data_IF_487446342586
#
_entry.id   IF_487446342586
#
_cell.length_a   1.000
_cell.length_b   1.000
_cell.length_c   1.000
_cell.angle_alpha   90.00
_cell.angle_beta   90.00
_cell.angle_gamma   90.00
#
_symmetry.space_group_name_H-M   'P 1'
#
loop_
_entity.id
_entity.type
_entity.pdbx_description
1 polymer ?
#
# COMPACT_ATOMS: atom_id res chain seq x y z
N UNK A 1 24.90 -2.55 -44.06
CA UNK A 1 24.98 -4.05 -43.17
C UNK A 1 25.16 -4.10 -41.79
N UNK A 2 25.19 -2.86 -41.19
CA UNK A 2 25.26 -2.17 -39.21
C UNK A 2 24.03 -1.76 -39.04
N UNK A 3 23.13 -1.04 -40.32
CA UNK A 3 21.91 -1.19 -39.17
C UNK A 3 20.65 -2.00 -38.70
N UNK A 4 21.34 -3.59 -39.63
CA UNK A 4 20.18 -4.63 -39.36
C UNK A 4 20.41 -5.29 -38.27
N UNK A 5 21.48 -4.79 -37.32
CA UNK A 5 22.20 -5.55 -35.93
C UNK A 5 21.55 -4.71 -34.95
N UNK A 6 21.28 -3.35 -35.15
CA UNK A 6 20.57 -2.21 -34.23
C UNK A 6 18.96 -2.38 -34.04
N UNK A 7 18.68 -2.62 -35.15
CA UNK A 7 17.15 -2.94 -35.11
C UNK A 7 16.89 -4.37 -34.40
N UNK A 8 17.61 -5.82 -34.80
CA UNK A 8 17.18 -6.82 -33.78
C UNK A 8 17.70 -6.83 -32.59
N UNK A 9 18.75 -6.27 -32.05
CA UNK A 9 19.38 -5.87 -30.51
C UNK A 9 18.19 -5.46 -30.14
N UNK A 10 17.48 -3.88 -30.59
CA UNK A 10 16.67 -3.05 -29.87
C UNK A 10 14.81 -4.25 -29.75
N UNK A 11 14.95 -4.76 -30.96
CA UNK A 11 13.42 -5.54 -30.40
C UNK A 11 13.91 -6.93 -29.68
N UNK A 12 15.54 -7.53 -29.49
CA UNK A 12 15.57 -8.70 -28.66
C UNK A 12 15.51 -7.76 -26.94
N UNK A 13 15.59 -6.52 -26.81
CA UNK A 13 15.75 -6.61 -25.63
C UNK A 13 14.56 -5.91 -24.76
N UNK A 14 13.86 -5.20 -25.37
CA UNK A 14 12.25 -4.59 -25.36
C UNK A 14 11.52 -6.12 -25.20
N UNK A 15 11.68 -7.34 -25.33
CA UNK A 15 10.85 -8.63 -25.63
C UNK A 15 11.24 -9.02 -24.54
N UNK A 16 12.68 -9.04 -24.10
CA UNK A 16 13.35 -9.72 -23.25
C UNK A 16 13.18 -9.62 -21.87
N UNK A 17 12.89 -7.96 -22.00
CA UNK A 17 12.69 -7.09 -20.76
C UNK A 17 10.86 -7.18 -20.20
N UNK A 18 10.13 -7.02 -21.41
CA UNK A 18 8.34 -7.44 -20.97
C UNK A 18 8.64 -8.61 -20.31
N UNK A 19 8.93 -10.01 -20.75
CA UNK A 19 8.91 -11.21 -20.44
C UNK A 19 9.73 -11.00 -18.88
N UNK A 20 10.27 -10.77 -18.18
CA UNK A 20 10.89 -10.83 -17.44
C UNK A 20 10.06 -10.37 -16.50
N UNK A 21 9.82 -8.97 -17.28
CA UNK A 21 8.64 -7.95 -16.36
C UNK A 21 7.37 -8.51 -15.83
N UNK A 22 6.87 -9.41 -16.63
CA UNK A 22 5.14 -9.95 -16.80
C UNK A 22 5.92 -10.98 -15.79
N UNK A 23 6.72 -12.11 -15.91
CA UNK A 23 7.11 -12.57 -15.01
C UNK A 23 7.26 -12.69 -13.66
N UNK A 24 7.93 -11.53 -13.00
CA UNK A 24 8.10 -10.69 -12.08
C UNK A 24 7.41 -10.32 -11.31
N UNK A 25 6.16 -9.77 -12.35
CA UNK A 25 4.94 -8.87 -12.03
C UNK A 25 3.85 -10.17 -11.52
N UNK A 26 3.60 -11.03 -11.77
CA UNK A 26 2.88 -12.33 -11.95
C UNK A 26 3.24 -12.82 -10.36
N UNK A 27 4.44 -13.21 -10.16
CA UNK A 27 4.78 -13.55 -9.16
C UNK A 27 4.70 -12.64 -7.98
N UNK A 28 4.62 -10.97 -7.90
CA UNK A 28 4.39 -10.70 -7.01
C UNK A 28 3.23 -10.46 -6.70
N UNK A 29 2.03 -10.20 -7.71
CA UNK A 29 1.04 -10.07 -7.57
C UNK A 29 0.33 -12.09 -6.61
N UNK A 30 1.06 -12.88 -7.17
CA UNK A 30 0.61 -13.83 -6.43
C UNK A 30 1.11 -13.81 -5.02
N UNK A 31 1.92 -13.71 -4.77
CA UNK A 31 2.74 -13.59 -3.46
C UNK A 31 1.75 -12.56 -2.02
N UNK A 32 1.53 -11.37 -3.44
CA UNK A 32 0.56 -10.10 -2.16
C UNK A 32 -0.26 -10.68 -2.12
N UNK A 33 -1.39 -11.23 -3.08
CA UNK A 33 -2.86 -12.10 -2.93
C UNK A 33 -2.86 -13.51 -1.66
N UNK A 34 -1.16 -13.89 -1.69
CA UNK A 34 -1.25 -15.12 -0.65
C UNK A 34 -1.32 -14.08 0.65
N UNK A 35 -0.86 -13.44 1.00
CA UNK A 35 -0.55 -12.48 1.75
C UNK A 35 -1.62 -12.20 2.30
N UNK A 36 -1.81 -11.52 1.55
CA UNK A 36 -3.26 -10.88 1.94
C UNK A 36 -4.45 -11.36 2.37
N UNK A 37 -4.67 -12.87 2.05
CA UNK A 37 -5.73 -13.91 2.60
C UNK A 37 -5.03 -14.47 3.73
N UNK A 38 -3.79 -14.60 3.44
CA UNK A 38 -3.47 -15.02 5.42
C UNK A 38 -3.48 -13.59 6.47
N UNK A 39 -2.77 -13.31 6.10
CA UNK A 39 -3.33 -11.79 7.24
C UNK A 39 -4.70 -11.30 7.44
N UNK A 40 -5.62 -11.38 6.35
CA UNK A 40 -7.27 -11.27 6.33
C UNK A 40 -7.83 -12.51 6.93
N UNK A 41 -7.26 -13.60 7.21
CA UNK A 41 -7.67 -14.69 7.64
C UNK A 41 -7.58 -15.20 8.96
N UNK A 42 -5.70 -14.17 9.44
CA UNK A 42 -5.33 -14.16 10.93
C UNK A 42 -6.49 -13.19 11.65
N UNK A 43 -6.34 -11.67 10.81
CA UNK A 43 -6.82 -11.11 11.96
C UNK A 43 -8.56 -11.73 11.57
N UNK A 44 -9.58 -12.27 10.81
CA UNK A 44 -10.79 -12.74 11.35
C UNK A 44 -10.82 -13.92 11.77
N UNK A 45 -10.01 -14.74 12.08
CA UNK A 45 -9.53 -15.53 13.18
C UNK A 45 -8.99 -14.83 14.53
N UNK A 46 -8.50 -13.68 14.58
CA UNK A 46 -8.37 -12.50 15.78
C UNK A 46 -9.52 -12.47 16.49
N UNK A 47 -10.34 -11.93 16.01
CA UNK A 47 -11.93 -11.18 15.69
C UNK A 47 -12.84 -12.25 16.32
N UNK A 48 -12.59 -13.49 15.97
CA UNK A 48 -13.92 -14.48 15.96
C UNK A 48 -13.40 -15.15 17.42
N UNK A 49 -12.09 -15.01 18.24
CA UNK A 49 -11.78 -15.16 19.10
C UNK A 49 -12.93 -14.35 20.19
N UNK A 50 -12.90 -13.29 19.91
CA UNK A 50 -13.49 -12.28 20.93
C UNK A 50 -15.46 -12.54 20.86
N UNK A 51 -15.57 -12.75 19.33
CA UNK A 51 -17.31 -12.54 18.91
C UNK A 51 -17.69 -13.58 18.84
N UNK A 52 -17.75 -15.05 19.77
CA UNK A 52 -17.95 -16.48 18.77
C UNK A 52 -19.13 -16.99 18.80
N UNK A 53 -20.26 -15.99 19.44
CA UNK A 53 -21.70 -16.34 19.21
C UNK A 53 -22.26 -15.85 17.98
N UNK A 54 -21.98 -14.68 17.14
CA UNK A 54 -22.42 -13.90 16.62
C UNK A 54 -21.68 -14.02 15.33
N UNK A 55 -19.89 -14.40 15.15
CA UNK A 55 -19.13 -15.08 13.92
C UNK A 55 -19.86 -16.37 13.29
N UNK A 56 -20.00 -17.34 14.38
CA UNK A 56 -19.99 -18.29 13.29
C UNK A 56 -21.44 -18.37 13.15
N UNK A 57 -22.94 -17.99 12.91
CA UNK A 57 -24.00 -17.69 12.84
C UNK A 57 -23.54 -16.74 11.32
N UNK A 58 -22.22 -15.71 11.32
CA UNK A 58 -21.78 -15.06 10.47
C UNK A 58 -20.76 -15.71 9.00
N UNK A 59 -20.24 -16.82 9.53
CA UNK A 59 -19.77 -17.35 8.42
C UNK A 59 -20.15 -18.33 7.95
N UNK A 60 -21.42 -19.04 8.07
CA UNK A 60 -21.86 -20.26 7.92
C UNK A 60 -23.11 -19.98 6.51
N UNK A 61 -23.07 -20.43 5.54
CA UNK A 61 -24.06 -19.83 4.26
C UNK A 61 -25.33 -20.52 4.44
N UNK A 62 -26.23 -20.27 5.55
CA UNK A 62 -27.50 -20.66 5.49
C UNK A 62 -28.25 -20.37 5.03
N UNK A 63 -28.76 -20.69 4.04
CA UNK A 63 -30.31 -20.36 2.76
C UNK A 63 -31.70 -20.50 3.38
N UNK A 64 -31.75 -20.15 5.11
CA UNK A 64 -33.04 -20.36 6.00
C UNK A 64 -33.19 -19.64 7.05
N UNK A 65 -31.90 -19.19 7.34
CA UNK A 65 -32.11 -18.51 9.18
C UNK A 65 -32.05 -16.97 8.71
N UNK A 66 -32.59 -16.49 9.96
CA UNK A 66 -32.93 -14.95 9.52
C UNK A 66 -31.42 -13.86 9.82
N UNK A 67 -31.20 -13.21 9.11
CA UNK A 67 -30.10 -12.44 8.67
C UNK A 67 -29.83 -11.90 10.12
N UNK A 68 -28.53 -12.37 10.48
CA UNK A 68 -27.63 -11.83 12.11
C UNK A 68 -27.29 -10.44 11.65
N UNK A 69 -26.81 -9.79 12.15
CA UNK A 69 -26.07 -8.56 12.29
C UNK A 69 -25.23 -8.34 11.38
N UNK A 70 -24.42 -9.80 12.28
CA UNK A 70 -22.56 -10.21 11.55
C UNK A 70 -22.65 -10.47 10.40
N UNK A 71 -23.77 -11.33 9.52
CA UNK A 71 -23.54 -11.32 7.78
C UNK A 71 -23.90 -9.80 7.22
N UNK A 72 -24.61 -9.40 7.36
CA UNK A 72 -25.01 -7.57 7.35
C UNK A 72 -23.51 -7.32 7.03
N UNK A 73 -22.61 -7.12 8.26
CA UNK A 73 -21.44 -6.28 8.39
C UNK A 73 -20.73 -7.02 7.63
N UNK A 74 -20.66 -8.03 7.84
CA UNK A 74 -19.27 -8.69 6.87
C UNK A 74 -19.36 -9.20 5.10
N UNK A 75 -20.90 -9.06 4.72
CA UNK A 75 -20.90 -8.25 3.63
C UNK A 75 -20.50 -7.30 2.97
N UNK A 76 -21.15 -6.43 4.00
CA UNK A 76 -20.63 -4.68 3.95
C UNK A 76 -19.31 -4.81 3.86
N UNK A 77 -18.67 -5.20 4.64
CA UNK A 77 -17.12 -5.19 4.95
C UNK A 77 -16.22 -5.57 3.88
N UNK A 78 -16.84 -6.83 3.20
CA UNK A 78 -15.95 -7.78 2.10
C UNK A 78 -16.18 -6.83 0.70
N UNK A 79 -17.79 -6.43 0.67
CA UNK A 79 -17.83 -5.25 -0.60
C UNK A 79 -16.90 -3.80 -0.58
N UNK A 80 -17.05 -3.46 0.95
CA UNK A 80 -16.22 -2.26 1.27
C UNK A 80 -15.10 -2.23 0.42
N UNK A 81 -14.34 -3.37 1.17
CA UNK A 81 -12.93 -3.56 1.37
C UNK A 81 -12.37 -3.86 -0.36
N UNK A 82 -13.05 -4.22 -1.18
CA UNK A 82 -13.28 -4.42 -2.50
C UNK A 82 -12.73 -3.66 -3.21
N UNK A 83 -14.22 -2.96 -3.15
CA UNK A 83 -14.54 -0.98 -3.69
C UNK A 83 -13.59 -0.12 -3.32
N UNK A 84 -13.21 -0.46 -2.38
CA UNK A 84 -12.02 0.30 -1.54
C UNK A 84 -10.67 0.42 -2.53
N UNK A 85 -10.07 -0.60 -2.18
CA UNK A 85 -8.80 -1.07 -3.16
C UNK A 85 -9.04 -1.21 -5.10
N UNK A 86 -10.15 -1.58 -5.22
CA UNK A 86 -10.14 -1.18 -6.95
C UNK A 86 -10.63 0.29 -7.42
N UNK A 87 -11.77 1.19 -6.52
CA UNK A 87 -11.67 2.49 -6.44
C UNK A 87 -10.53 2.97 -6.38
N UNK A 88 -9.46 3.27 -5.43
CA UNK A 88 -8.03 3.63 -5.46
C UNK A 88 -6.84 3.24 -6.38
N UNK A 89 -7.40 1.98 -6.71
CA UNK A 89 -6.25 1.56 -8.14
C UNK A 89 -7.40 2.17 -9.61
N UNK A 90 -8.47 2.44 -9.57
CA UNK A 90 -9.02 3.20 -10.59
C UNK A 90 -9.19 4.17 -10.40
N UNK A 91 -8.86 5.26 -9.41
CA UNK A 91 -8.87 6.76 -9.12
C UNK A 91 -7.19 7.01 -9.68
N UNK A 92 -6.31 6.06 -8.90
CA UNK A 92 -5.07 6.58 -9.75
C UNK A 92 -4.76 5.87 -10.40
N UNK A 93 -5.04 4.98 -11.59
CA UNK A 93 -4.84 4.58 -12.97
C UNK A 93 -5.53 5.98 -13.99
N UNK A 94 -6.79 6.66 -13.64
CA UNK A 94 -7.34 7.69 -13.96
C UNK A 94 -6.71 9.00 -14.05
N UNK A 95 -5.69 9.14 -13.24
CA UNK A 95 -4.85 10.14 -12.64
C UNK A 95 -3.84 10.35 -13.60
N UNK A 96 -3.17 8.68 -13.27
CA UNK A 96 -1.80 8.29 -14.43
C UNK A 96 -2.18 7.89 -16.17
N UNK A 97 -3.69 7.96 -16.04
CA UNK A 97 -3.97 8.05 -17.33
C UNK A 97 -4.55 9.56 -18.05
N UNK A 98 -4.80 10.33 -17.38
CA UNK A 98 -4.98 12.09 -17.95
C UNK A 98 -4.07 12.87 -17.49
N UNK A 99 -2.64 12.26 -16.80
CA UNK A 99 -2.08 12.87 -16.08
C UNK A 99 -0.87 13.13 -17.69
N UNK A 100 -1.11 12.49 -18.73
CA UNK A 100 -0.24 12.17 -19.94
C UNK A 100 1.57 12.31 -19.38
N UNK A 101 1.82 12.69 -18.44
CA UNK A 101 3.18 12.01 -18.25
C UNK A 101 3.25 10.31 -17.90
N UNK A 102 4.17 10.07 -18.99
CA UNK A 102 4.47 8.58 -19.08
C UNK A 102 5.94 8.62 -17.56
N UNK A 103 6.02 9.02 -17.01
CA UNK A 103 6.97 9.13 -15.92
C UNK A 103 7.12 9.63 -14.41
N UNK A 104 6.80 8.77 -13.78
CA UNK A 104 6.98 9.04 -12.04
C UNK A 104 8.02 10.57 -11.87
N UNK A 105 9.03 10.62 -12.67
CA UNK A 105 9.52 11.74 -13.10
C UNK A 105 9.22 12.74 -13.43
N UNK A 106 8.47 12.90 -14.43
CA UNK A 106 7.80 14.42 -15.04
C UNK A 106 6.84 14.42 -13.82
N UNK A 107 6.80 14.03 -13.22
CA UNK A 107 5.27 14.20 -12.02
C UNK A 107 6.13 15.01 -10.99
N UNK A 108 6.91 13.99 -10.56
CA UNK A 108 8.18 14.54 -9.14
C UNK A 108 9.15 15.88 -9.77
N UNK A 109 8.83 15.93 -10.75
CA UNK A 109 9.35 17.73 -11.63
C UNK A 109 8.93 18.35 -11.20
N UNK A 110 7.59 18.21 -11.89
CA UNK A 110 6.48 19.47 -11.70
C UNK A 110 5.86 19.39 -10.75
N UNK A 111 6.27 18.81 -9.72
CA UNK A 111 4.95 19.01 -8.31
C UNK A 111 6.76 19.30 -7.49
N UNK A 112 7.54 19.26 -7.78
CA UNK A 112 8.78 19.25 -7.11
C UNK A 112 9.03 21.22 -7.79
N UNK A 113 8.88 21.47 -8.68
CA UNK A 113 8.78 23.07 -9.63
C UNK A 113 7.47 23.85 -8.73
N UNK A 114 6.35 23.01 -8.75
CA UNK A 114 5.12 23.84 -7.79
C UNK A 114 5.07 23.61 -6.39
N UNK A 115 6.14 23.52 -5.62
CA UNK A 115 6.30 23.61 -4.25
C UNK A 115 7.38 24.83 -4.34
N UNK A 116 7.33 25.79 -3.94
CA UNK A 116 8.41 26.78 -3.95
C UNK A 116 9.73 26.31 -2.95
N UNK A 117 10.79 26.03 -3.94
CA UNK A 117 11.98 25.75 -2.96
C UNK A 117 13.04 26.57 -1.78
N UNK A 118 12.02 25.82 -0.84
CA UNK A 118 11.97 26.63 0.39
C UNK A 118 13.85 26.20 0.26
N UNK A 119 14.35 27.52 0.46
CA UNK A 119 15.61 28.28 0.87
C UNK A 119 16.46 27.77 1.77
N UNK A 120 17.54 26.67 1.43
CA UNK A 120 18.53 26.11 2.26
C UNK A 120 18.84 27.34 3.21
N UNK A 121 18.30 27.31 4.59
CA UNK A 121 19.18 28.62 5.58
C UNK A 121 20.60 27.78 6.15
N UNK A 122 21.27 28.42 5.37
CA UNK A 122 22.92 28.63 6.39
C UNK A 122 23.12 29.67 6.51
N UNK A 123 22.85 29.33 8.74
CA UNK A 123 23.36 28.11 9.04
C UNK A 123 21.88 27.55 9.57
N UNK A 124 22.00 25.84 10.31
CA UNK A 124 21.11 25.31 10.13
C UNK A 124 19.95 25.43 11.79
N UNK A 125 19.45 26.42 11.56
CA UNK A 125 18.49 26.86 12.73
C UNK A 125 16.99 26.24 12.20
N UNK A 126 16.87 24.39 12.89
CA UNK A 126 15.87 24.01 12.84
C UNK A 126 15.10 24.18 14.14
N UNK A 127 13.82 24.24 14.20
CA UNK A 127 12.85 24.42 14.74
C UNK A 127 12.25 23.10 15.11
N UNK A 128 13.34 22.30 15.35
CA UNK A 128 13.08 20.80 15.97
C UNK A 128 14.12 20.93 17.44
N UNK A 129 14.24 21.16 18.16
CA UNK A 129 14.48 20.86 19.48
C UNK A 129 15.35 19.89 19.40
N UNK A 130 14.77 18.34 18.82
CA UNK A 130 15.15 17.30 18.48
C UNK A 130 16.47 17.18 17.96
N UNK A 131 18.00 17.37 18.59
CA UNK A 131 18.86 17.31 17.31
C UNK A 131 19.06 15.60 16.73
N UNK A 132 18.24 14.35 16.65
CA UNK A 132 17.75 13.60 16.08
C UNK A 132 17.01 12.58 16.92
N UNK A 133 16.67 11.51 16.20
CA UNK A 133 15.85 10.05 17.05
C UNK A 133 16.49 9.83 18.17
N UNK A 134 17.88 9.68 18.42
CA UNK A 134 18.83 9.48 19.65
C UNK A 134 18.07 10.76 21.06
N UNK A 135 17.96 11.82 20.53
CA UNK A 135 18.02 12.70 21.90
C UNK A 135 16.42 12.46 22.02
N UNK A 136 15.61 11.78 20.86
CA UNK A 136 13.92 11.25 21.29
C UNK A 136 13.96 10.30 22.20
N UNK A 137 14.74 8.88 22.09
CA UNK A 137 15.13 7.74 22.82
C UNK A 137 16.15 8.40 23.74
N UNK A 138 16.86 9.08 24.22
CA UNK A 138 17.32 9.77 25.48
C UNK A 138 16.22 10.13 26.42
N UNK A 139 14.98 10.64 25.67
CA UNK A 139 14.45 11.41 26.87
C UNK A 139 13.01 10.33 26.93
N UNK A 140 12.80 9.35 26.39
CA UNK A 140 11.70 8.34 26.63
C UNK A 140 11.68 7.46 28.09
N UNK A 141 13.03 6.87 28.15
CA UNK A 141 13.82 6.77 29.45
C UNK A 141 13.63 7.46 31.19
N UNK A 142 13.85 8.78 30.82
CA UNK A 142 13.51 9.66 32.03
C UNK A 142 12.13 10.02 31.99
N UNK A 143 10.74 9.69 31.37
CA UNK A 143 9.88 9.93 31.47
C UNK A 143 8.90 8.08 32.01
N UNK A 144 9.98 7.54 32.10
CA UNK A 144 9.20 5.71 32.29
C UNK A 144 9.57 6.02 33.83
N UNK A 145 10.36 6.53 34.46
CA UNK A 145 10.59 6.84 36.32
C UNK A 145 9.53 7.55 36.95
N UNK A 146 8.58 7.93 36.45
CA UNK A 146 7.73 9.27 37.47
C UNK A 146 6.35 8.38 37.48
N UNK A 147 5.83 7.00 37.38
CA UNK A 147 3.98 6.97 37.63
C UNK A 147 4.59 5.75 38.52
N UNK A 148 5.93 5.33 39.83
CA UNK A 148 5.84 4.88 40.20
C UNK A 148 5.77 5.36 42.18
N UNK A 149 5.59 6.32 42.17
CA UNK A 149 5.04 6.93 43.97
C UNK A 149 3.72 7.44 43.37
#
# INVERSE_FOLDING_TARGET
MSEINSTKLLSKKDVFSTDFKWKATTFLVSLTDISADIGFSATLAAAKRRGPKFFDRGIMPNTKAPETGAQLALRALKWGTVYASAGCGVLLYSIWKLSGASDIEEFRIKMGSLLPRIPKNNPPVGRTEFTGLNDLLDCVPHLKGSSDE
#
